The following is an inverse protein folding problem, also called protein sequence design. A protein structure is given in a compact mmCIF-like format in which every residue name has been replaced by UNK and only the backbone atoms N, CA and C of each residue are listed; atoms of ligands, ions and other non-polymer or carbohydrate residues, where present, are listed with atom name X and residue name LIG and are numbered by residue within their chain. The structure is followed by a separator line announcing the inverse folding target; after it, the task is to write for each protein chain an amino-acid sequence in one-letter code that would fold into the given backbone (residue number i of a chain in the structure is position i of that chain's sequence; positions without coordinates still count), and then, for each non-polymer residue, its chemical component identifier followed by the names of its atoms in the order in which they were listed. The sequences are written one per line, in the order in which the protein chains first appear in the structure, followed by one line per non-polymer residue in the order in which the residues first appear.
data_IF_967229314360
#
_entry.id   IF_967229314360
#
_cell.length_a   1.000
_cell.length_b   1.000
_cell.length_c   1.000
_cell.angle_alpha   90.00
_cell.angle_beta   90.00
_cell.angle_gamma   90.00
#
_symmetry.space_group_name_H-M   'P 1'
#
loop_
_entity.id
_entity.type
_entity.pdbx_description
1 polymer ?
#
# COMPACT_ATOMS: atom_id res chain seq x y z
N UNK A 1 57.27 -18.22 -70.58
CA UNK A 1 56.55 -18.34 -71.56
C UNK A 1 58.30 -17.89 -71.93
N UNK A 2 58.91 -16.52 -71.76
CA UNK A 2 60.00 -16.09 -72.45
C UNK A 2 61.46 -16.98 -73.00
N UNK A 3 61.08 -17.85 -72.09
CA UNK A 3 62.08 -18.78 -71.78
C UNK A 3 62.24 -19.93 -73.07
N UNK A 4 61.23 -20.30 -73.51
CA UNK A 4 60.40 -21.04 -74.37
C UNK A 4 61.43 -20.68 -75.54
N UNK A 5 60.88 -19.47 -76.39
CA UNK A 5 61.32 -19.38 -77.61
C UNK A 5 62.74 -18.97 -77.76
N UNK A 6 63.92 -18.47 -76.86
CA UNK A 6 65.01 -18.84 -76.82
C UNK A 6 65.92 -20.03 -77.06
N UNK A 7 65.12 -21.22 -76.24
CA UNK A 7 65.40 -22.90 -76.53
C UNK A 7 65.69 -22.96 -77.85
N UNK A 8 64.61 -22.53 -78.51
CA UNK A 8 64.43 -23.02 -80.19
C UNK A 8 64.70 -22.50 -81.30
N UNK A 9 66.31 -21.49 -80.59
CA UNK A 9 66.84 -20.44 -81.37
C UNK A 9 68.29 -21.13 -81.26
N UNK A 10 68.68 -21.80 -80.42
CA UNK A 10 70.12 -22.42 -79.95
C UNK A 10 70.50 -24.06 -80.72
N UNK A 11 69.41 -24.33 -81.28
CA UNK A 11 69.48 -26.09 -81.09
C UNK A 11 70.22 -27.02 -82.27
N UNK A 12 71.33 -25.75 -83.22
CA UNK A 12 71.82 -25.84 -84.56
C UNK A 12 73.58 -25.69 -84.14
N UNK A 13 73.90 -26.00 -83.22
CA UNK A 13 75.39 -25.51 -83.25
C UNK A 13 76.45 -26.44 -82.56
N UNK A 14 77.03 -27.36 -83.20
CA UNK A 14 77.66 -28.56 -83.03
C UNK A 14 79.28 -28.41 -82.06
N UNK A 15 79.69 -29.57 -81.15
CA UNK A 15 80.18 -29.61 -79.93
C UNK A 15 81.71 -29.72 -80.34
N UNK A 16 82.36 -28.63 -79.38
CA UNK A 16 83.88 -28.94 -79.38
C UNK A 16 84.45 -28.53 -78.04
N UNK A 17 84.87 -29.99 -77.58
CA UNK A 17 85.13 -29.80 -75.72
C UNK A 17 86.61 -28.60 -75.66
N UNK A 18 86.12 -28.03 -74.80
CA UNK A 18 87.44 -26.87 -73.99
C UNK A 18 87.47 -27.24 -72.36
N UNK A 19 88.07 -27.54 -71.74
CA UNK A 19 87.97 -27.65 -70.37
C UNK A 19 88.62 -25.83 -69.61
N UNK A 20 87.68 -24.96 -69.80
CA UNK A 20 87.78 -23.52 -69.08
C UNK A 20 85.89 -23.39 -68.89
N UNK A 21 85.34 -22.36 -67.95
CA UNK A 21 86.25 -22.95 -66.82
C UNK A 21 84.71 -23.07 -65.55
N UNK A 22 84.64 -24.13 -64.47
CA UNK A 22 83.53 -24.37 -64.32
C UNK A 22 82.35 -23.48 -63.15
N UNK A 23 83.79 -22.90 -62.76
CA UNK A 23 83.33 -22.27 -61.56
C UNK A 23 82.62 -20.38 -62.14
N UNK A 24 83.29 -20.28 -63.45
CA UNK A 24 82.88 -18.77 -64.23
C UNK A 24 81.56 -18.90 -64.46
N UNK A 25 80.99 -19.86 -64.74
CA UNK A 25 79.21 -20.27 -64.93
C UNK A 25 78.44 -20.04 -63.82
N UNK A 26 78.64 -20.92 -62.72
CA UNK A 26 78.48 -20.39 -61.03
C UNK A 26 78.07 -18.77 -60.56
N UNK A 27 79.51 -18.57 -60.96
CA UNK A 27 79.58 -17.30 -60.85
C UNK A 27 78.51 -16.21 -61.40
N UNK A 28 78.55 -16.53 -63.05
CA UNK A 28 77.50 -16.59 -63.48
C UNK A 28 75.88 -16.10 -63.42
N UNK A 29 75.53 -17.67 -63.32
CA UNK A 29 74.00 -17.30 -62.63
C UNK A 29 73.52 -17.31 -61.05
N UNK A 30 74.77 -17.08 -59.95
CA UNK A 30 74.63 -16.54 -58.78
C UNK A 30 74.42 -14.95 -58.95
N UNK A 31 75.40 -14.30 -59.88
CA UNK A 31 74.84 -12.73 -60.80
C UNK A 31 73.17 -12.65 -61.05
N UNK A 32 73.07 -13.76 -61.85
CA UNK A 32 71.63 -14.31 -62.69
C UNK A 32 70.23 -14.20 -61.29
N UNK A 33 70.83 -15.18 -60.27
CA UNK A 33 70.18 -15.15 -59.25
C UNK A 33 70.14 -13.98 -58.58
N UNK A 34 70.59 -13.26 -58.07
CA UNK A 34 71.11 -11.90 -57.49
C UNK A 34 70.63 -10.90 -58.06
N UNK A 35 70.99 -10.30 -59.43
CA UNK A 35 69.85 -9.72 -60.59
C UNK A 35 68.54 -9.68 -60.24
N UNK A 36 67.45 -8.56 -60.43
CA UNK A 36 66.46 -9.20 -60.99
C UNK A 36 66.14 -8.24 -62.52
N UNK A 37 67.13 -9.33 -63.44
CA UNK A 37 67.02 -9.60 -64.42
C UNK A 37 67.89 -8.37 -65.37
N UNK A 38 68.08 -7.46 -64.59
CA UNK A 38 68.25 -6.32 -65.44
C UNK A 38 69.71 -6.42 -65.88
N UNK A 39 70.81 -7.65 -65.34
CA UNK A 39 71.87 -7.52 -65.91
C UNK A 39 72.26 -9.36 -66.90
N UNK A 40 70.84 -9.46 -66.98
CA UNK A 40 70.25 -10.95 -67.79
C UNK A 40 70.82 -11.01 -69.01
N UNK A 41 70.33 -9.53 -69.70
CA UNK A 41 71.16 -9.52 -71.57
C UNK A 41 72.95 -9.40 -71.39
N UNK A 42 73.26 -8.97 -70.87
CA UNK A 42 74.80 -8.80 -70.18
C UNK A 42 75.41 -10.40 -70.14
N UNK A 43 74.83 -10.87 -69.08
CA UNK A 43 75.37 -12.18 -69.19
C UNK A 43 74.98 -13.48 -69.74
N UNK A 44 74.23 -13.63 -70.48
CA UNK A 44 73.79 -14.51 -71.82
C UNK A 44 74.72 -13.70 -72.97
N UNK A 45 74.95 -13.05 -73.30
CA UNK A 45 76.17 -12.31 -74.29
C UNK A 45 77.46 -12.50 -73.84
N UNK A 46 77.49 -12.91 -72.48
CA UNK A 46 79.07 -13.40 -72.00
C UNK A 46 79.43 -14.46 -72.22
N UNK A 47 78.22 -15.61 -72.15
CA UNK A 47 78.62 -16.91 -72.53
C UNK A 47 78.23 -17.33 -73.43
N UNK A 48 77.27 -16.63 -74.63
CA UNK A 48 77.56 -16.57 -75.57
C UNK A 48 79.00 -16.65 -77.00
N UNK A 49 79.63 -15.26 -76.17
CA UNK A 49 80.88 -14.96 -76.75
C UNK A 49 82.00 -16.06 -76.55
N UNK A 50 81.68 -16.73 -75.64
CA UNK A 50 82.63 -17.82 -74.70
C UNK A 50 82.46 -19.00 -75.49
N UNK A 51 81.09 -19.54 -76.98
CA UNK A 51 80.52 -20.62 -77.00
C UNK A 51 80.22 -21.52 -75.77
N UNK A 52 80.45 -20.99 -74.42
CA UNK A 52 80.11 -22.32 -74.03
C UNK A 52 78.41 -22.32 -73.06
N UNK A 53 77.29 -21.74 -74.08
CA UNK A 53 75.55 -21.94 -73.80
C UNK A 53 74.86 -23.45 -73.78
N UNK A 54 75.63 -24.24 -74.67
CA UNK A 54 74.83 -25.47 -73.96
C UNK A 54 75.52 -25.97 -72.09
N UNK A 55 76.70 -25.89 -71.87
CA UNK A 55 76.68 -25.87 -70.91
C UNK A 55 76.36 -25.06 -69.74
N UNK A 56 76.44 -23.94 -70.28
CA UNK A 56 75.51 -22.88 -68.99
C UNK A 56 73.46 -23.49 -69.24
N UNK A 57 73.08 -23.44 -70.09
CA UNK A 57 71.83 -24.28 -70.09
C UNK A 57 71.63 -25.61 -69.43
N UNK A 58 72.61 -26.02 -69.81
CA UNK A 58 72.31 -27.41 -68.76
C UNK A 58 72.42 -26.87 -66.90
N UNK A 59 73.59 -26.17 -66.72
CA UNK A 59 73.62 -26.06 -65.63
C UNK A 59 72.75 -24.74 -64.64
N UNK A 60 72.17 -24.48 -65.90
CA UNK A 60 70.98 -23.59 -65.51
C UNK A 60 69.74 -24.73 -65.30
N UNK A 61 69.25 -24.97 -66.35
CA UNK A 61 68.38 -26.43 -65.93
C UNK A 61 68.09 -26.98 -64.43
N UNK A 62 69.45 -27.83 -64.26
CA UNK A 62 69.68 -28.07 -63.06
C UNK A 62 69.50 -27.32 -61.94
N UNK A 63 69.53 -25.92 -62.09
CA UNK A 63 69.68 -24.77 -61.30
C UNK A 63 68.06 -24.58 -60.53
N UNK A 64 67.16 -24.59 -61.56
CA UNK A 64 65.71 -24.74 -62.07
C UNK A 64 65.46 -25.90 -60.95
N UNK A 65 65.78 -27.27 -61.88
CA UNK A 65 65.26 -28.59 -60.70
C UNK A 65 66.12 -27.99 -59.50
N UNK A 66 66.53 -27.95 -59.33
CA UNK A 66 67.38 -27.68 -57.66
C UNK A 66 66.24 -26.71 -57.02
N UNK A 67 65.81 -25.26 -57.21
CA UNK A 67 64.68 -25.15 -56.96
C UNK A 67 63.03 -25.31 -57.03
N UNK A 68 62.76 -25.99 -57.68
CA UNK A 68 61.27 -27.07 -58.22
C UNK A 68 61.70 -27.91 -56.98
N UNK A 69 62.48 -28.42 -56.58
CA UNK A 69 62.53 -29.27 -55.56
C UNK A 69 62.66 -28.73 -53.99
N UNK A 70 63.46 -27.90 -54.11
CA UNK A 70 63.48 -27.30 -52.87
C UNK A 70 62.15 -26.27 -52.10
N UNK A 71 61.24 -25.58 -53.76
CA UNK A 71 59.67 -25.68 -53.26
C UNK A 71 59.25 -26.57 -52.99
N UNK A 72 58.77 -27.46 -54.17
CA UNK A 72 58.07 -29.14 -53.56
C UNK A 72 58.32 -29.09 -51.84
N UNK A 73 59.68 -29.74 -51.76
CA UNK A 73 60.15 -29.80 -50.40
C UNK A 73 59.50 -28.72 -49.17
N UNK A 74 59.58 -27.63 -49.29
CA UNK A 74 59.08 -26.49 -48.50
C UNK A 74 57.41 -26.46 -48.42
N UNK A 75 56.56 -26.47 -49.55
CA UNK A 75 55.13 -26.48 -49.43
C UNK A 75 55.02 -28.10 -48.96
N UNK A 76 55.66 -29.06 -49.27
CA UNK A 76 54.84 -30.46 -48.43
C UNK A 76 55.36 -30.79 -47.32
N UNK A 77 56.64 -29.65 -46.91
CA UNK A 77 56.90 -29.31 -45.31
C UNK A 77 55.73 -28.89 -44.49
N UNK A 78 54.77 -27.26 -45.18
CA UNK A 78 54.24 -26.58 -44.57
C UNK A 78 52.70 -26.50 -45.11
N UNK A 79 52.70 -27.13 -45.82
CA UNK A 79 51.13 -27.30 -46.50
C UNK A 79 50.21 -28.28 -45.35
N UNK A 80 50.40 -29.15 -44.33
CA UNK A 80 49.60 -29.51 -43.50
C UNK A 80 49.63 -28.89 -42.14
N UNK A 81 50.47 -27.97 -42.15
CA UNK A 81 50.74 -26.78 -40.85
C UNK A 81 49.37 -26.31 -41.10
N UNK A 82 49.12 -25.78 -42.76
CA UNK A 82 48.41 -24.51 -42.73
C UNK A 82 46.88 -25.07 -43.25
N UNK A 83 46.79 -26.07 -43.66
CA UNK A 83 45.75 -26.91 -43.77
C UNK A 83 45.34 -27.35 -42.52
N UNK A 84 46.11 -27.49 -41.33
CA UNK A 84 45.21 -27.73 -39.91
C UNK A 84 44.84 -26.24 -39.48
N UNK A 85 46.08 -25.16 -39.54
CA UNK A 85 45.30 -23.56 -39.19
C UNK A 85 44.10 -23.59 -40.02
N UNK A 86 43.63 -23.54 -41.22
CA UNK A 86 42.89 -23.35 -41.78
C UNK A 86 41.58 -23.65 -41.42
N UNK A 87 41.24 -25.09 -40.53
CA UNK A 87 40.12 -26.07 -40.33
C UNK A 87 40.01 -25.66 -38.90
N UNK A 88 41.35 -25.26 -38.48
CA UNK A 88 40.56 -24.66 -36.90
C UNK A 88 40.04 -23.33 -37.34
N UNK A 89 40.38 -22.30 -38.09
CA UNK A 89 39.99 -21.32 -37.99
C UNK A 89 38.18 -21.28 -38.49
N UNK A 90 37.94 -22.47 -39.40
CA UNK A 90 36.81 -22.46 -39.61
C UNK A 90 35.78 -22.84 -38.85
N UNK A 91 36.30 -23.74 -37.90
CA UNK A 91 35.85 -24.62 -36.38
C UNK A 91 35.41 -23.24 -35.61
N UNK A 92 36.68 -22.31 -35.24
CA UNK A 92 36.14 -21.26 -34.73
C UNK A 92 35.47 -20.00 -34.83
N UNK A 93 35.16 -20.05 -36.05
CA UNK A 93 34.06 -18.99 -36.99
C UNK A 93 32.48 -19.69 -36.78
N UNK A 94 32.44 -21.38 -36.79
CA UNK A 94 30.98 -22.06 -36.59
C UNK A 94 31.06 -21.90 -35.37
N UNK A 95 31.72 -22.07 -34.14
CA UNK A 95 31.42 -21.98 -32.44
C UNK A 95 31.38 -20.78 -32.06
N UNK A 96 31.62 -19.88 -32.66
CA UNK A 96 31.54 -18.33 -32.70
C UNK A 96 30.32 -17.87 -33.26
N UNK A 97 29.32 -18.86 -34.67
CA UNK A 97 28.54 -18.09 -34.70
C UNK A 97 27.42 -19.07 -33.67
N UNK A 98 27.83 -19.99 -33.56
CA UNK A 98 26.93 -21.30 -32.51
C UNK A 98 26.56 -20.22 -31.26
N UNK A 99 27.46 -19.48 -30.34
CA UNK A 99 27.41 -18.62 -29.59
C UNK A 99 26.88 -17.88 -29.77
N UNK A 100 26.77 -17.32 -30.71
CA UNK A 100 26.27 -15.71 -30.89
C UNK A 100 24.97 -15.73 -31.17
N UNK A 101 24.19 -17.01 -31.58
CA UNK A 101 22.55 -17.19 -31.85
C UNK A 101 22.34 -17.87 -30.31
N UNK A 102 23.01 -18.32 -29.25
CA UNK A 102 22.66 -18.63 -27.79
C UNK A 102 22.58 -17.32 -27.31
N UNK A 103 23.26 -16.37 -27.36
CA UNK A 103 23.29 -15.45 -26.97
C UNK A 103 22.20 -14.72 -26.90
N UNK A 104 22.40 -14.32 -28.34
CA UNK A 104 20.51 -14.12 -28.97
C UNK A 104 19.57 -14.33 -28.39
N UNK A 105 19.06 -15.67 -28.17
CA UNK A 105 18.24 -16.56 -27.75
C UNK A 105 18.23 -16.24 -26.30
N UNK A 106 19.44 -16.41 -25.43
CA UNK A 106 19.37 -16.04 -24.25
C UNK A 106 18.69 -14.34 -23.76
N UNK A 107 19.57 -13.27 -24.46
CA UNK A 107 19.00 -11.84 -24.29
C UNK A 107 17.76 -12.01 -24.95
N UNK A 108 16.87 -12.60 -25.76
CA UNK A 108 15.44 -12.74 -25.69
C UNK A 108 14.64 -13.05 -24.65
N UNK A 109 15.01 -14.40 -24.59
CA UNK A 109 14.17 -14.50 -22.55
C UNK A 109 14.48 -14.17 -21.85
N UNK A 110 16.00 -13.52 -21.16
CA UNK A 110 15.86 -12.37 -20.46
C UNK A 110 15.16 -11.48 -20.81
N UNK A 111 15.03 -10.65 -21.74
CA UNK A 111 14.07 -9.71 -22.02
C UNK A 111 12.83 -9.80 -21.65
N UNK A 112 12.57 -11.15 -22.27
CA UNK A 112 10.97 -11.09 -21.78
C UNK A 112 10.83 -11.88 -20.65
N UNK A 113 11.65 -12.18 -19.89
CA UNK A 113 11.07 -12.43 -18.54
C UNK A 113 11.32 -10.83 -17.79
N UNK A 114 12.22 -10.02 -18.31
CA UNK A 114 11.72 -8.90 -17.37
C UNK A 114 10.84 -8.07 -17.70
N UNK A 115 10.31 -7.96 -18.67
CA UNK A 115 9.06 -7.29 -19.36
C UNK A 115 8.05 -8.14 -18.32
N UNK A 116 7.74 -9.47 -17.97
CA UNK A 116 6.76 -10.36 -17.37
C UNK A 116 6.85 -9.79 -16.14
N UNK A 117 8.49 -9.43 -15.57
CA UNK A 117 8.63 -9.62 -13.76
C UNK A 117 8.47 -7.87 -13.56
N UNK A 118 8.48 -6.82 -14.71
CA UNK A 118 8.23 -5.78 -14.97
C UNK A 118 6.53 -4.91 -14.41
N UNK A 119 5.67 -5.63 -15.16
CA UNK A 119 4.16 -5.66 -15.26
C UNK A 119 3.50 -6.72 -14.14
N UNK A 120 4.43 -7.62 -13.41
CA UNK A 120 4.04 -8.21 -12.28
C UNK A 120 4.50 -6.93 -11.37
N UNK A 121 5.84 -6.46 -11.22
CA UNK A 121 5.94 -5.68 -10.23
C UNK A 121 5.30 -4.07 -10.06
N UNK A 122 4.69 -3.31 -11.27
CA UNK A 122 3.80 -2.68 -11.71
C UNK A 122 2.28 -3.06 -10.64
N UNK A 123 2.08 -4.37 -11.25
CA UNK A 123 0.56 -4.58 -10.57
C UNK A 123 0.92 -4.92 -9.28
N UNK A 124 2.02 -5.50 -8.36
CA UNK A 124 2.05 -5.23 -6.88
C UNK A 124 2.40 -4.09 -6.23
N UNK A 125 2.47 -3.19 -7.09
CA UNK A 125 2.77 -1.68 -6.42
C UNK A 125 0.89 -0.93 -6.31
N UNK A 126 0.67 -1.61 -7.36
CA UNK A 126 -1.11 -1.24 -6.99
C UNK A 126 -1.51 -1.52 -5.83
N UNK A 127 -1.51 -2.85 -6.17
CA UNK A 127 -1.89 -3.70 -4.67
C UNK A 127 -1.62 -3.25 -3.15
N UNK A 128 -0.51 -2.33 -3.02
CA UNK A 128 0.30 -1.83 -2.03
C UNK A 128 -0.32 -1.05 -1.63
N UNK A 129 -0.74 -0.03 -2.80
CA UNK A 129 -1.57 1.24 -2.93
C UNK A 129 -3.35 0.73 -2.40
N UNK A 130 -3.41 0.05 -3.06
CA UNK A 130 -4.87 -0.65 -2.22
C UNK A 130 -5.09 -0.94 -0.82
N UNK A 131 -4.08 -2.34 -0.32
CA UNK A 131 -3.72 -1.94 0.68
C UNK A 131 -3.62 -0.69 1.71
N UNK A 132 -2.98 -0.22 0.94
CA UNK A 132 -2.82 1.29 1.75
C UNK A 132 -3.78 1.82 1.74
N UNK A 133 -4.45 2.21 1.05
CA UNK A 133 -6.16 2.56 1.57
C UNK A 133 -6.91 1.94 2.16
N UNK A 134 -6.98 0.59 2.17
CA UNK A 134 -7.90 -0.18 3.06
C UNK A 134 -7.61 -0.08 4.41
N UNK A 135 -5.83 0.04 4.96
CA UNK A 135 -5.26 0.40 6.17
C UNK A 135 -5.74 1.59 6.74
N UNK A 136 -5.72 2.57 5.91
CA UNK A 136 -6.28 3.89 6.41
C UNK A 136 -8.09 4.21 6.43
N UNK A 137 -8.56 3.20 5.66
CA UNK A 137 -9.73 3.27 5.97
C UNK A 137 -10.19 1.90 7.38
N UNK A 138 -9.50 1.67 7.37
CA UNK A 138 -9.76 0.57 8.87
C UNK A 138 -9.23 1.65 9.90
N UNK A 139 -8.21 2.36 10.05
CA UNK A 139 -8.11 3.21 10.99
C UNK A 139 -9.30 4.45 11.15
N UNK A 140 -9.62 5.12 10.12
CA UNK A 140 -10.25 6.06 10.03
C UNK A 140 -12.07 5.56 10.74
N UNK A 141 -12.32 4.06 10.08
CA UNK A 141 -13.29 3.24 10.84
C UNK A 141 -13.48 3.21 12.23
N UNK A 142 -12.00 2.75 12.79
CA UNK A 142 -12.08 1.85 14.42
C UNK A 142 -11.77 3.77 15.12
N UNK A 143 -11.12 4.93 14.60
CA UNK A 143 -11.77 5.76 15.03
C UNK A 143 -12.91 6.18 15.13
N UNK A 144 -13.74 5.67 14.24
CA UNK A 144 -15.26 6.84 14.36
C UNK A 144 -15.97 5.29 15.35
N UNK A 145 -15.54 4.50 15.18
CA UNK A 145 -16.31 3.15 15.87
C UNK A 145 -17.14 3.18 17.62
N UNK A 146 -15.78 3.85 18.12
CA UNK A 146 -16.37 4.97 19.93
C UNK A 146 -17.45 5.70 19.82
N UNK A 147 -17.44 6.51 18.76
CA UNK A 147 -18.55 7.72 18.41
C UNK A 147 -19.31 6.99 17.76
N UNK A 148 -20.03 6.01 17.03
CA UNK A 148 -21.15 5.31 16.75
C UNK A 148 -21.67 4.54 17.85
N UNK A 149 -20.48 3.85 18.88
CA UNK A 149 -21.00 2.96 20.32
C UNK A 149 -21.69 3.74 21.02
N UNK A 150 -20.83 5.21 21.22
CA UNK A 150 -21.68 5.57 22.26
C UNK A 150 -22.74 6.70 21.63
N UNK A 151 -22.81 7.35 20.30
CA UNK A 151 -24.44 7.74 20.02
C UNK A 151 -25.20 6.45 20.12
N UNK A 152 -25.12 5.21 20.09
CA UNK A 152 -26.03 4.31 19.56
C UNK A 152 -26.62 4.10 21.53
N UNK A 153 -25.81 3.78 22.53
CA UNK A 153 -25.95 4.20 23.68
C UNK A 153 -26.90 5.03 24.28
N UNK A 154 -26.22 6.37 23.73
CA UNK A 154 -27.29 7.76 24.13
C UNK A 154 -28.83 7.62 23.36
N UNK A 155 -28.80 6.73 22.15
CA UNK A 155 -30.49 6.14 21.72
C UNK A 155 -31.03 5.69 22.69
N UNK A 156 -30.30 4.52 22.67
CA UNK A 156 -30.82 3.56 24.06
C UNK A 156 -31.39 4.08 25.24
N UNK A 157 -30.94 4.65 25.44
CA UNK A 157 -30.89 5.33 26.63
C UNK A 157 -31.94 6.56 26.78
N UNK A 158 -32.04 7.14 25.67
CA UNK A 158 -33.19 8.16 25.47
C UNK A 158 -34.32 7.41 25.31
N UNK A 159 -34.82 6.12 24.93
CA UNK A 159 -36.02 5.38 24.30
C UNK A 159 -36.06 5.10 25.98
N UNK A 160 -35.05 4.50 26.85
CA UNK A 160 -35.41 4.05 28.02
C UNK A 160 -35.71 4.96 29.37
N UNK A 161 -35.84 6.12 28.60
CA UNK A 161 -35.85 7.32 29.57
C UNK A 161 -35.30 7.30 30.79
N UNK A 162 -33.85 7.10 30.52
CA UNK A 162 -32.93 7.15 31.53
C UNK A 162 -32.12 8.48 31.31
N UNK A 163 -32.34 9.71 31.45
CA UNK A 163 -32.12 10.69 31.46
C UNK A 163 -30.41 10.79 32.31
N UNK A 164 -30.34 10.66 32.79
CA UNK A 164 -29.30 11.02 33.87
C UNK A 164 -27.81 10.29 33.03
N UNK A 165 -27.62 8.99 32.62
CA UNK A 165 -27.07 8.30 32.35
C UNK A 165 -26.90 9.03 30.62
N UNK A 166 -28.04 9.44 29.83
CA UNK A 166 -28.17 10.05 28.52
C UNK A 166 -26.80 11.21 28.45
N UNK A 167 -27.56 12.02 29.65
CA UNK A 167 -27.14 13.29 29.64
C UNK A 167 -25.21 13.22 30.21
N UNK A 168 -24.69 12.03 30.70
CA UNK A 168 -23.11 11.81 31.10
C UNK A 168 -22.56 11.09 29.44
N UNK A 169 -23.55 10.04 28.71
CA UNK A 169 -23.13 9.86 27.57
C UNK A 169 -23.05 11.21 26.39
N UNK A 170 -23.62 11.87 26.43
CA UNK A 170 -23.95 13.35 25.49
C UNK A 170 -22.09 14.46 25.79
N UNK A 171 -22.74 14.19 27.27
CA UNK A 171 -20.75 14.86 27.55
C UNK A 171 -19.71 14.14 26.98
N UNK A 172 -19.83 13.09 27.02
CA UNK A 172 -18.14 12.20 26.73
C UNK A 172 -18.43 12.14 25.48
N UNK A 173 -19.60 12.23 24.28
CA UNK A 173 -19.44 12.24 23.31
C UNK A 173 -19.09 13.29 22.78
N UNK A 174 -19.13 14.61 23.13
CA UNK A 174 -19.41 15.89 22.71
C UNK A 174 -17.37 16.29 23.25
N UNK A 175 -17.02 15.94 24.46
CA UNK A 175 -15.60 16.39 25.13
C UNK A 175 -14.76 15.18 24.44
N UNK A 176 -14.67 13.96 24.47
CA UNK A 176 -13.77 13.19 24.15
C UNK A 176 -13.81 12.63 22.56
N UNK A 177 -15.03 12.53 22.40
CA UNK A 177 -15.53 11.43 20.59
C UNK A 177 -15.52 12.46 19.33
N UNK A 178 -16.02 13.84 19.04
CA UNK A 178 -16.48 14.74 18.21
C UNK A 178 -14.88 15.55 18.30
N UNK A 179 -13.76 15.51 19.41
CA UNK A 179 -12.53 16.43 18.54
C UNK A 179 -12.07 15.82 17.55
N UNK A 180 -11.86 14.24 17.77
CA UNK A 180 -10.93 13.00 17.17
C UNK A 180 -11.79 13.18 15.70
N UNK A 181 -12.87 13.73 15.23
CA UNK A 181 -13.63 13.34 14.25
C UNK A 181 -14.08 14.53 13.59
N UNK A 182 -13.87 16.01 13.64
CA UNK A 182 -14.33 16.70 13.42
C UNK A 182 -14.19 16.79 11.34
N UNK A 183 -12.97 16.45 10.62
CA UNK A 183 -12.72 16.14 9.58
C UNK A 183 -14.05 15.83 8.68
N UNK A 184 -14.67 14.61 9.21
CA UNK A 184 -16.01 14.19 8.54
C UNK A 184 -17.27 14.67 8.56
N UNK A 185 -17.61 14.56 7.41
CA UNK A 185 -19.42 15.21 6.99
C UNK A 185 -20.29 14.46 7.57
N UNK A 186 -20.02 13.21 8.99
CA UNK A 186 -21.38 12.42 9.70
C UNK A 186 -21.07 13.19 10.68
N UNK A 187 -19.89 14.10 11.19
CA UNK A 187 -19.63 14.33 12.32
C UNK A 187 -20.89 15.49 12.42
N UNK A 188 -20.96 16.87 11.72
CA UNK A 188 -21.94 17.55 11.85
C UNK A 188 -23.17 17.44 12.22
N UNK A 189 -23.41 16.10 11.29
CA UNK A 189 -24.85 15.58 11.50
C UNK A 189 -25.32 14.59 12.75
N UNK A 190 -24.32 14.56 13.55
CA UNK A 190 -24.36 13.52 14.84
C UNK A 190 -24.61 14.79 15.97
N UNK A 191 -23.25 16.18 15.88
CA UNK A 191 -23.30 17.58 16.46
C UNK A 191 -24.54 18.48 16.62
N UNK A 192 -25.57 18.23 14.83
CA UNK A 192 -26.93 18.94 15.02
C UNK A 192 -28.01 17.82 15.52
N UNK A 193 -27.44 16.77 16.10
CA UNK A 193 -28.57 15.83 16.73
C UNK A 193 -28.29 16.26 18.67
N UNK A 194 -27.07 16.23 18.75
CA UNK A 194 -26.72 16.36 19.97
C UNK A 194 -27.42 17.79 20.46
N UNK A 195 -27.38 18.75 19.63
CA UNK A 195 -28.84 20.06 20.17
C UNK A 195 -29.94 19.38 20.38
N UNK A 196 -30.24 18.65 19.63
CA UNK A 196 -31.77 18.35 19.97
C UNK A 196 -31.67 17.54 21.02
N UNK A 197 -31.07 16.44 21.32
CA UNK A 197 -30.99 15.40 22.23
C UNK A 197 -30.71 16.45 23.90
N UNK A 198 -30.04 17.45 23.66
CA UNK A 198 -30.09 18.20 24.98
C UNK A 198 -31.36 18.77 24.92
N UNK A 199 -32.37 19.28 24.13
CA UNK A 199 -33.93 19.95 24.08
C UNK A 199 -34.43 19.02 24.31
N UNK A 200 -34.46 17.87 23.95
CA UNK A 200 -35.03 16.22 24.22
C UNK A 200 -35.27 16.23 25.94
N UNK A 201 -34.12 15.61 26.28
CA UNK A 201 -33.50 15.22 27.71
C UNK A 201 -34.71 16.30 28.02
N UNK A 202 -34.57 17.83 28.25
CA UNK A 202 -34.88 18.95 28.94
C UNK A 202 -36.41 18.86 28.82
N UNK A 203 -36.94 18.50 27.78
CA UNK A 203 -38.45 18.73 27.35
C UNK A 203 -39.13 17.33 28.45
N UNK A 204 -38.21 16.04 28.21
CA UNK A 204 -38.83 15.40 29.12
C UNK A 204 -38.35 14.90 30.13
N UNK A 205 -37.66 15.94 30.62
CA UNK A 205 -37.40 16.22 32.36
C UNK A 205 -38.67 17.37 33.12
N UNK A 206 -39.09 18.25 31.68
CA UNK A 206 -40.19 19.58 32.37
C UNK A 206 -41.48 18.24 32.40
N UNK A 207 -41.40 17.16 31.57
CA UNK A 207 -42.83 16.13 31.15
C UNK A 207 -43.06 15.51 32.97
N UNK A 208 -41.33 14.72 33.31
CA UNK A 208 -41.03 13.85 34.19
C UNK A 208 -42.30 15.01 35.67
N UNK A 209 -41.18 16.02 35.53
CA UNK A 209 -42.11 17.05 36.61
C UNK A 209 -43.14 17.67 36.70
N UNK A 210 -43.84 17.65 35.33
CA UNK A 210 -45.61 17.93 35.29
C UNK A 210 -45.96 17.24 36.04
N UNK A 211 -45.91 15.79 35.12
CA UNK A 211 -46.23 14.48 35.75
C UNK A 211 -46.61 14.02 37.31
N UNK A 212 -45.25 14.29 37.76
CA UNK A 212 -45.45 14.20 39.53
C UNK A 212 -46.04 15.27 39.81
N UNK A 213 -45.70 16.86 39.40
CA UNK A 213 -47.36 17.34 40.29
C UNK A 213 -48.83 17.55 39.98
N UNK A 214 -48.96 16.79 38.92
CA UNK A 214 -50.28 16.76 38.93
C UNK A 214 -50.52 15.44 39.91
N UNK A 215 -49.93 14.58 39.79
CA UNK A 215 -49.46 13.33 40.78
C UNK A 215 -49.70 13.87 42.39
N UNK A 216 -49.14 14.40 42.38
CA UNK A 216 -48.85 15.64 43.77
C UNK A 216 -50.58 16.21 44.27
N UNK A 217 -50.58 16.88 43.53
CA UNK A 217 -52.23 17.85 43.12
C UNK A 217 -53.60 16.90 43.65
N UNK A 218 -53.61 15.45 43.07
CA UNK A 218 -54.51 14.57 42.91
C UNK A 218 -54.71 13.67 44.30
N UNK A 219 -53.59 13.73 45.01
CA UNK A 219 -53.40 12.90 46.26
C UNK A 219 -53.13 14.18 46.95
N UNK A 220 -52.95 15.81 47.04
CA UNK A 220 -53.01 16.64 48.06
C UNK A 220 -53.89 16.50 48.80
N UNK A 221 -55.27 15.97 48.66
CA UNK A 221 -56.12 16.24 49.53
C UNK A 221 -56.33 15.03 50.81
N UNK A 222 -55.21 13.74 50.20
CA UNK A 222 -55.52 12.98 50.93
C UNK A 222 -54.14 13.47 52.24
N UNK A 223 -53.26 13.41 51.91
CA UNK A 223 -51.88 13.75 52.30
C UNK A 223 -52.16 15.08 52.60
N UNK A 224 -53.11 16.19 52.92
CA UNK A 224 -53.43 17.57 53.52
C UNK A 224 -54.37 16.97 55.10
N UNK A 225 -54.94 16.06 54.52
CA UNK A 225 -56.09 14.95 55.15
C UNK A 225 -55.18 14.45 56.78
N UNK A 226 -54.25 13.83 56.31
CA UNK A 226 -53.11 13.09 56.90
C UNK A 226 -52.02 13.71 57.59
N UNK A 227 -51.76 14.92 57.16
CA UNK A 227 -50.92 16.04 57.36
C UNK A 227 -51.55 16.48 58.73
N UNK A 228 -52.96 17.21 58.43
CA UNK A 228 -53.31 17.70 59.63
C UNK A 228 -53.94 16.74 60.94
N UNK A 229 -54.51 15.45 60.39
CA UNK A 229 -54.66 14.34 61.58
C UNK A 229 -53.41 14.39 62.23
N UNK A 230 -52.28 14.11 61.71
CA UNK A 230 -50.71 13.76 62.59
C UNK A 230 -50.57 15.43 63.65
N UNK A 231 -50.58 16.48 63.10
CA UNK A 231 -50.63 17.52 63.61
C UNK A 231 -51.32 18.12 64.50
N UNK A 232 -52.98 17.24 64.24
CA UNK A 232 -54.01 17.45 65.46
C UNK A 232 -53.39 16.63 66.90
N UNK A 233 -52.62 15.63 66.34
CA UNK A 233 -52.64 14.40 67.43
C UNK A 233 -51.08 14.88 68.26
N UNK A 234 -50.68 15.91 67.70
CA UNK A 234 -49.18 16.22 68.27
C UNK A 234 -49.44 17.48 69.06
N UNK A 235 -50.71 18.27 68.52
CA UNK A 235 -51.03 19.32 69.58
C UNK A 235 -52.18 19.42 70.24
N UNK A 236 -52.70 17.63 70.76
CA UNK A 236 -53.91 17.49 71.19
C UNK A 236 -54.70 18.02 71.02
N UNK A 237 -55.49 18.35 69.68
CA UNK A 237 -56.50 19.54 68.92
C UNK A 237 -57.41 17.70 69.19
N UNK A 238 -58.67 18.37 69.41
CA UNK A 238 -59.89 17.78 69.21
C UNK A 238 -60.38 17.34 67.87
N UNK A 239 -61.08 15.80 67.83
CA UNK A 239 -60.90 15.71 66.12
C UNK A 239 -62.32 17.04 65.92
N UNK A 240 -63.25 17.26 66.49
CA UNK A 240 -64.24 18.14 65.90
C UNK A 240 -63.70 19.45 65.38
N UNK A 241 -62.34 19.87 65.68
CA UNK A 241 -61.96 21.21 65.12
C UNK A 241 -61.30 20.94 63.81
N UNK A 242 -60.82 19.70 62.87
CA UNK A 242 -59.97 19.33 61.58
C UNK A 242 -60.70 18.58 60.67
N UNK A 243 -62.19 18.15 61.11
CA UNK A 243 -62.91 17.65 59.95
C UNK A 243 -63.64 18.26 59.49
N UNK A 244 -64.17 17.85 58.46
CA UNK A 244 -65.65 18.52 57.38
C UNK A 244 -66.59 17.87 58.05
N UNK A 245 -67.76 18.86 58.19
CA UNK A 245 -69.08 18.29 58.50
C UNK A 245 -69.76 17.00 57.55
N UNK A 246 -69.13 16.96 56.43
CA UNK A 246 -69.94 15.99 55.89
C UNK A 246 -69.23 14.71 55.90
N UNK A 247 -67.58 14.54 56.96
CA UNK A 247 -67.15 13.30 57.16
C UNK A 247 -67.60 13.33 58.63
N UNK A 248 -68.14 14.11 59.40
CA UNK A 248 -68.68 13.87 60.44
C UNK A 248 -70.20 13.29 60.30
N UNK A 249 -70.79 13.80 59.34
CA UNK A 249 -72.28 13.18 58.80
C UNK A 249 -72.69 11.13 58.59
N UNK A 250 -71.32 10.97 58.29
CA UNK A 250 -71.23 9.48 58.20
C UNK A 250 -71.05 8.70 58.72
N UNK A 251 -71.21 8.82 60.63
CA UNK A 251 -70.78 7.76 61.50
C UNK A 251 -71.75 8.23 62.54
N UNK A 252 -72.75 7.50 62.81
CA UNK A 252 -73.36 7.49 64.40
C UNK A 252 -73.37 6.17 64.78
N UNK A 253 -72.73 4.93 64.07
CA UNK A 253 -73.21 3.71 64.70
C UNK A 253 -71.63 2.70 64.36
N UNK A 254 -70.18 3.55 63.91
CA UNK A 254 -69.41 2.76 63.93
C UNK A 254 -68.21 3.03 64.99
N UNK A 255 -68.59 2.63 66.59
CA UNK A 255 -67.15 2.59 67.22
C UNK A 255 -66.39 1.24 66.47
N UNK A 256 -65.67 1.95 65.69
CA UNK A 256 -64.59 1.25 65.18
C UNK A 256 -63.10 1.46 66.08
N UNK A 257 -62.33 0.87 66.48
CA UNK A 257 -61.42 0.60 67.06
C UNK A 257 -60.36 2.17 66.56
N UNK A 258 -59.44 2.68 67.58
CA UNK A 258 -58.63 4.21 66.90
C UNK A 258 -57.68 2.95 66.22
N UNK A 259 -57.54 1.81 66.17
CA UNK A 259 -56.34 1.23 65.11
C UNK A 259 -56.34 1.81 63.91
N UNK A 260 -57.30 2.26 63.36
CA UNK A 260 -57.75 2.37 62.08
C UNK A 260 -57.03 4.09 61.56
N UNK A 261 -57.28 4.78 62.54
CA UNK A 261 -56.74 6.14 62.51
C UNK A 261 -55.48 6.12 63.52
N UNK A 262 -55.40 5.53 64.08
CA UNK A 262 -53.92 5.08 64.52
C UNK A 262 -52.86 4.97 63.04
N UNK A 263 -53.00 3.96 61.98
CA UNK A 263 -52.80 3.82 60.79
C UNK A 263 -52.17 4.90 59.70
N UNK A 264 -52.70 5.71 59.79
CA UNK A 264 -53.40 6.93 59.00
C UNK A 264 -52.24 8.21 59.85
N UNK A 265 -52.48 7.90 61.21
CA UNK A 265 -51.42 8.58 62.11
C UNK A 265 -49.27 8.11 61.97
N UNK A 266 -49.29 6.76 61.72
CA UNK A 266 -48.29 6.26 61.95
C UNK A 266 -47.67 6.52 60.07
N UNK A 267 -48.19 6.73 58.84
CA UNK A 267 -48.17 6.57 57.81
C UNK A 267 -46.63 8.12 57.73
N UNK A 268 -45.50 8.03 57.48
CA UNK A 268 -44.77 8.80 57.04
C UNK A 268 -44.77 9.55 55.89
N UNK A 269 -45.20 10.91 55.80
CA UNK A 269 -45.62 11.58 54.67
C UNK A 269 -44.85 11.77 54.01
N UNK A 270 -43.17 11.59 54.23
CA UNK A 270 -42.10 11.33 53.62
C UNK A 270 -42.12 10.05 52.82
N UNK A 271 -42.48 8.73 53.21
CA UNK A 271 -43.19 7.27 52.34
C UNK A 271 -43.80 7.57 51.42
N UNK A 272 -44.85 8.64 51.80
CA UNK A 272 -46.12 8.73 50.92
C UNK A 272 -45.71 9.25 49.40
N UNK A 273 -44.63 10.26 49.43
CA UNK A 273 -44.23 10.88 48.22
C UNK A 273 -42.53 11.09 47.69
N UNK A 274 -42.27 9.90 46.24
CA UNK A 274 -40.99 10.31 46.12
C UNK A 274 -40.65 11.77 45.40
N UNK A 275 -39.82 12.25 46.12
CA UNK A 275 -39.59 14.02 45.34
C UNK A 275 -38.37 13.66 44.42
N UNK A 276 -37.92 12.88 44.60
CA UNK A 276 -36.94 12.41 43.16
C UNK A 276 -37.32 13.37 42.07
N UNK A 277 -37.93 13.06 41.47
CA UNK A 277 -38.69 13.42 39.80
C UNK A 277 -38.26 15.32 39.95
N UNK A 278 -38.31 16.00 40.90
CA UNK A 278 -38.12 17.34 41.57
C UNK A 278 -36.73 17.47 41.30
N UNK A 279 -35.84 16.37 42.10
CA UNK A 279 -34.66 16.89 42.37
C UNK A 279 -33.31 16.20 40.54
N UNK A 280 -34.25 15.36 40.20
CA UNK A 280 -33.81 15.41 38.73
C UNK A 280 -33.80 16.23 37.99
N UNK A 281 -35.17 16.63 37.60
CA UNK A 281 -35.40 18.22 36.92
C UNK A 281 -34.46 19.04 37.32
N UNK A 282 -34.23 19.29 38.49
CA UNK A 282 -33.59 20.54 38.91
C UNK A 282 -32.04 20.36 39.02
N UNK A 283 -31.46 19.24 38.92
CA UNK A 283 -30.10 18.60 38.36
C UNK A 283 -29.78 18.74 37.08
N UNK A 284 -30.79 18.40 36.25
CA UNK A 284 -30.68 18.34 34.62
C UNK A 284 -30.72 19.49 34.52
N UNK A 285 -31.11 20.61 34.66
CA UNK A 285 -31.71 21.96 34.16
C UNK A 285 -30.28 22.90 35.10
N UNK A 286 -29.96 22.73 36.29
CA UNK A 286 -28.21 23.04 36.33
C UNK A 286 -27.53 22.47 35.82
N UNK A 287 -27.20 21.01 35.11
CA UNK A 287 -26.38 20.71 34.10
C UNK A 287 -26.04 21.41 32.55
N UNK A 288 -27.51 21.69 32.28
CA UNK A 288 -27.96 22.53 31.13
C UNK A 288 -27.74 23.74 31.44
N UNK A 289 -27.34 24.53 32.66
CA UNK A 289 -27.42 25.77 32.80
C UNK A 289 -28.48 26.28 32.75
N UNK A 290 -30.05 26.24 32.58
CA UNK A 290 -31.07 26.35 32.48
C UNK A 290 -31.87 26.70 33.86
N UNK A 291 -31.54 26.96 34.95
CA UNK A 291 -31.71 27.21 35.98
C UNK A 291 -32.58 28.33 36.48
N UNK A 292 -32.86 29.18 35.96
CA UNK A 292 -34.17 30.44 35.64
C UNK A 292 -34.93 29.93 34.92
N UNK A 293 -35.03 29.19 34.01
CA UNK A 293 -35.95 29.03 33.25
C UNK A 293 -36.94 27.54 33.78
N UNK A 294 -36.18 26.38 34.36
CA UNK A 294 -36.33 25.88 35.00
C UNK A 294 -37.32 26.25 36.74
N UNK A 295 -36.91 27.36 37.23
CA UNK A 295 -37.62 27.89 38.15
C UNK A 295 -39.28 28.79 37.59
N UNK A 296 -38.98 29.72 36.35
CA UNK A 296 -40.22 30.12 35.96
C UNK A 296 -40.93 28.74 35.47
N UNK A 297 -40.44 28.13 34.86
CA UNK A 297 -41.72 26.79 34.25
C UNK A 297 -42.32 25.74 35.94
N UNK A 298 -41.59 25.78 36.68
CA UNK A 298 -42.22 25.24 38.17
C UNK A 298 -43.20 26.44 38.57
N UNK A 299 -42.77 27.37 38.98
CA UNK A 299 -43.80 28.51 39.06
C UNK A 299 -44.91 28.65 38.86
N UNK A 300 -44.62 28.36 37.23
CA UNK A 300 -46.49 28.58 36.40
C UNK A 300 -47.08 27.39 36.67
N UNK A 301 -46.44 26.23 36.58
CA UNK A 301 -47.26 24.86 36.75
C UNK A 301 -47.95 24.71 38.25
N UNK A 302 -47.06 25.27 39.25
CA UNK A 302 -47.95 25.93 40.46
C UNK A 302 -49.26 26.82 40.53
N UNK A 303 -48.75 27.81 39.94
CA UNK A 303 -49.73 28.83 39.51
C UNK A 303 -51.10 28.09 39.00
N UNK A 304 -50.96 27.37 37.85
CA UNK A 304 -52.21 26.66 37.10
C UNK A 304 -53.00 25.47 38.36
N UNK A 305 -51.91 25.09 39.27
CA UNK A 305 -52.45 24.30 40.09
C UNK A 305 -53.37 24.58 41.35
N UNK A 306 -52.78 26.23 41.61
CA UNK A 306 -53.77 26.71 42.46
C UNK A 306 -55.69 27.02 41.94
N UNK A 307 -55.94 26.49 43.11
CA UNK A 307 -57.57 26.52 42.51
C UNK A 307 -58.08 28.13 43.30
#
# INVERSE_FOLDING_TARGET
IHFICIKKKMMNGEHNDGQVSDTYLDNIIKQLEISDGSQATSCVRSVFVRNDAGTFLRKLDERVKYYDNEIEKLCNFQYQGFVKAFHELLQVRKDTTSMKNELVKNNQMMQQAGQSLAKKTESLIKEYHRQGNIQQTIDALAQAFPVFETYRKLQDCMEEKKLYPALKLLEQLETKHLVLVKEHRWSELIQNNIAKFRNQIRNESHNELKNFLENVATHADKIGKSAFAQAAARLDIDRRYYTLEEDRKKDPQQQVDGSADLALINMNITELIDFSPIYKSLHINLFLNCKEEFSKHYQREKQKQAP
#
